data_IF_781777977981
#
_entry.id   IF_781777977981
#
_cell.length_a   1.000
_cell.length_b   1.000
_cell.length_c   1.000
_cell.angle_alpha   90.00
_cell.angle_beta   90.00
_cell.angle_gamma   90.00
#
_symmetry.space_group_name_H-M   'P 1'
#
loop_
_entity.id
_entity.type
_entity.pdbx_description
1 polymer ?
#
# COMPACT_ATOMS: atom_id res chain seq x y z
N UNK A 1 -2.26 18.27 -7.33
CA UNK A 1 -1.63 17.07 -7.22
C UNK A 1 -2.05 15.86 -7.00
N UNK A 2 -2.10 14.63 -6.49
CA UNK A 2 -3.37 13.85 -5.41
C UNK A 2 -1.61 12.81 -5.24
N UNK A 3 -1.37 12.58 -3.53
CA UNK A 3 -0.47 12.06 -3.26
C UNK A 3 -1.02 10.88 -3.16
N UNK A 4 0.03 9.61 -2.91
CA UNK A 4 -0.16 8.81 -2.79
C UNK A 4 1.18 7.65 -1.79
N UNK A 5 0.91 7.46 -0.42
CA UNK A 5 1.66 7.34 0.62
C UNK A 5 1.81 5.81 0.90
N UNK A 6 3.47 5.66 1.08
CA UNK A 6 3.86 4.60 1.07
C UNK A 6 4.26 4.39 2.35
N UNK A 7 4.25 3.61 3.07
CA UNK A 7 4.83 3.44 4.53
C UNK A 7 5.70 2.10 5.08
N UNK A 8 7.37 1.97 5.44
CA UNK A 8 7.51 0.42 5.50
C UNK A 8 8.01 0.49 6.97
N UNK A 9 7.49 -1.17 7.56
CA UNK A 9 7.81 -1.68 8.99
C UNK A 9 9.18 -2.22 8.85
N UNK A 10 9.72 -2.67 7.82
CA UNK A 10 11.14 -2.69 7.16
C UNK A 10 12.56 -1.89 7.27
N UNK A 11 13.68 -2.00 7.61
CA UNK A 11 14.74 -1.33 8.00
C UNK A 11 14.63 -0.73 6.78
N UNK A 12 15.34 0.62 6.54
CA UNK A 12 15.55 0.69 4.77
C UNK A 12 17.42 1.12 4.83
N UNK A 13 18.48 0.63 4.58
CA UNK A 13 19.68 0.10 4.76
C UNK A 13 20.23 -1.06 4.03
N UNK A 14 21.65 -1.26 4.25
CA UNK A 14 22.67 -2.18 3.57
C UNK A 14 22.26 -3.44 4.31
N UNK A 15 22.27 -4.54 3.80
CA UNK A 15 21.82 -5.79 3.93
C UNK A 15 22.79 -6.71 4.98
N UNK A 16 23.14 -6.06 6.06
CA UNK A 16 23.55 -7.01 7.11
C UNK A 16 22.21 -7.29 8.46
N UNK A 17 21.05 -7.04 8.00
CA UNK A 17 19.92 -7.57 9.39
C UNK A 17 18.82 -8.52 8.14
N UNK A 18 18.45 -8.92 8.32
CA UNK A 18 17.31 -10.17 8.06
C UNK A 18 16.09 -9.38 7.49
N UNK A 19 15.76 -8.20 7.90
CA UNK A 19 15.04 -7.35 7.82
C UNK A 19 14.70 -6.06 7.28
N UNK A 20 15.46 -5.95 6.10
CA UNK A 20 15.73 -4.85 5.43
C UNK A 20 15.48 -4.62 3.97
N UNK A 21 14.60 -3.92 3.77
CA UNK A 21 14.09 -3.86 2.18
C UNK A 21 15.45 -2.68 1.16
N UNK A 22 15.98 -3.57 -0.02
CA UNK A 22 17.44 -2.84 -0.32
C UNK A 22 16.71 -1.34 -0.85
N UNK A 23 17.90 -0.47 -1.09
CA UNK A 23 17.50 0.87 -1.78
C UNK A 23 17.02 0.81 -3.27
N UNK A 24 17.67 -0.47 -3.81
CA UNK A 24 17.30 0.07 -5.66
C UNK A 24 16.12 -0.81 -5.61
N UNK A 25 15.69 -1.64 -4.75
CA UNK A 25 14.39 -2.42 -4.41
C UNK A 25 13.11 -0.82 -4.25
N UNK A 26 13.43 -0.68 -3.25
CA UNK A 26 12.21 0.78 -2.48
C UNK A 26 11.99 1.49 -4.01
N UNK A 27 13.28 1.80 -4.60
CA UNK A 27 13.47 2.60 -5.95
C UNK A 27 12.70 2.35 -7.13
N UNK A 28 12.83 0.70 -7.23
CA UNK A 28 11.72 0.52 -8.09
C UNK A 28 10.29 0.38 -7.71
N UNK A 29 9.47 -0.30 -6.73
CA UNK A 29 8.70 -0.20 -6.31
C UNK A 29 8.33 1.55 -6.69
N UNK A 30 8.98 2.46 -6.30
CA UNK A 30 8.44 3.84 -6.47
C UNK A 30 8.04 3.98 -7.76
N UNK A 31 8.94 3.72 -8.46
CA UNK A 31 8.88 4.05 -10.00
C UNK A 31 8.02 3.25 -10.54
N UNK A 32 7.63 2.43 -10.30
CA UNK A 32 6.64 1.60 -10.72
C UNK A 32 5.02 1.53 -10.03
N UNK A 33 4.94 2.30 -9.01
CA UNK A 33 4.00 3.14 -8.81
C UNK A 33 3.73 4.22 -8.82
N UNK A 34 4.48 4.68 -9.44
CA UNK A 34 4.28 5.97 -10.03
C UNK A 34 4.07 6.16 -11.07
N UNK A 35 4.47 5.29 -11.87
CA UNK A 35 3.93 5.23 -13.51
C UNK A 35 2.11 4.55 -13.13
N UNK A 36 1.71 3.69 -12.55
CA UNK A 36 0.46 3.21 -12.75
C UNK A 36 -0.49 4.40 -12.33
N UNK A 37 -0.12 5.49 -11.13
CA UNK A 37 -0.67 6.35 -10.88
C UNK A 37 -1.16 7.17 -11.85
N UNK A 38 0.33 7.82 -12.58
CA UNK A 38 0.23 9.01 -13.52
C UNK A 38 -0.86 8.86 -14.64
N UNK A 39 -0.83 6.87 -15.32
CA UNK A 39 -1.69 6.65 -15.70
C UNK A 39 -3.52 6.74 -15.13
N UNK A 40 -3.75 6.31 -14.08
CA UNK A 40 -4.46 6.43 -13.27
C UNK A 40 -5.26 8.21 -13.26
N UNK A 41 -4.35 9.17 -13.27
CA UNK A 41 -4.74 10.43 -13.00
C UNK A 41 -4.54 11.42 -14.09
N UNK A 42 -4.16 10.53 -15.30
CA UNK A 42 -4.58 11.11 -16.45
C UNK A 42 -5.46 10.71 -17.03
N UNK A 43 -6.21 9.39 -16.98
CA UNK A 43 -7.32 8.74 -17.32
C UNK A 43 -8.20 9.69 -16.70
N UNK A 44 -8.36 10.09 -14.85
CA UNK A 44 -9.18 11.04 -14.25
C UNK A 44 -9.33 12.33 -14.79
N UNK A 45 -8.31 13.30 -15.41
CA UNK A 45 -8.33 14.14 -15.79
C UNK A 45 -8.72 14.34 -16.93
N UNK A 46 -8.86 13.52 -17.61
CA UNK A 46 -9.49 12.83 -19.50
C UNK A 46 -11.34 12.81 -19.14
N UNK A 47 -11.33 12.20 -17.98
CA UNK A 47 -13.08 12.00 -17.72
C UNK A 47 -13.46 13.31 -17.30
N UNK A 48 -12.42 14.00 -16.55
CA UNK A 48 -13.11 15.34 -16.45
C UNK A 48 -13.33 16.86 -17.44
N UNK A 49 -12.80 16.49 -18.72
CA UNK A 49 -12.11 17.44 -19.46
C UNK A 49 -11.26 18.21 -18.71
N UNK A 50 -10.81 17.99 -18.15
CA UNK A 50 -9.77 19.48 -17.61
C UNK A 50 -8.85 18.66 -16.35
N UNK A 51 -7.26 18.95 -15.92
CA UNK A 51 -6.78 18.62 -15.18
C UNK A 51 -7.17 19.23 -13.57
N UNK A 52 -7.54 18.57 -12.56
CA UNK A 52 -7.77 18.12 -11.20
C UNK A 52 -6.41 17.97 -10.64
N UNK A 53 -5.87 16.85 -10.77
CA UNK A 53 -4.97 16.69 -10.18
C UNK A 53 -3.48 16.61 -10.79
N UNK A 54 -3.63 16.59 -11.98
CA UNK A 54 -2.49 16.68 -13.28
C UNK A 54 -1.22 15.90 -13.01
N UNK A 55 -0.78 15.61 -12.05
CA UNK A 55 0.24 14.34 -11.41
C UNK A 55 -0.12 14.14 -10.20
N UNK A 56 0.01 12.49 -10.11
CA UNK A 56 0.64 11.57 -8.72
C UNK A 56 1.71 12.57 -8.32
N UNK A 57 1.92 12.14 -6.72
CA UNK A 57 3.14 12.46 -6.08
C UNK A 57 3.39 10.51 -5.07
N UNK A 58 3.73 9.59 -5.51
CA UNK A 58 4.54 8.41 -4.81
C UNK A 58 5.31 8.66 -3.96
N UNK A 59 5.62 8.79 -2.55
CA UNK A 59 6.35 8.73 -1.55
C UNK A 59 6.17 7.89 -0.45
N UNK A 60 7.54 7.81 -0.38
CA UNK A 60 8.25 7.02 1.15
C UNK A 60 7.59 7.86 2.30
N UNK A 61 7.34 7.31 3.40
CA UNK A 61 6.98 8.55 4.52
C UNK A 61 8.50 7.97 5.28
N UNK A 62 8.62 9.21 5.81
CA UNK A 62 9.95 9.65 6.89
C UNK A 62 9.06 10.05 8.38
N UNK A 63 7.84 10.35 8.46
CA UNK A 63 7.18 10.23 9.26
C UNK A 63 5.35 10.43 8.97
N UNK A 64 4.57 10.70 9.89
CA UNK A 64 3.63 10.22 10.06
C UNK A 64 2.29 11.59 9.17
N UNK A 65 2.22 11.58 7.91
CA UNK A 65 1.10 12.58 6.75
C UNK A 65 0.06 13.20 7.70
N UNK A 66 -0.37 14.18 7.24
CA UNK A 66 -1.24 14.87 6.66
C UNK A 66 -2.00 13.91 5.91
N UNK A 67 -3.35 12.91 5.57
CA UNK A 67 -3.22 12.64 4.21
C UNK A 67 -4.88 13.12 4.04
N UNK A 68 -5.04 13.38 2.66
CA UNK A 68 -6.35 14.24 2.31
C UNK A 68 -7.36 13.01 2.61
N UNK A 69 -8.86 13.18 2.82
CA UNK A 69 -9.70 11.96 2.10
C UNK A 69 -10.25 11.65 1.07
N UNK A 70 -9.12 12.05 0.45
CA UNK A 70 -9.13 11.25 -1.17
C UNK A 70 -7.99 10.73 -1.29
N UNK A 71 -6.90 10.71 -0.61
CA UNK A 71 -5.60 10.66 -1.10
C UNK A 71 -5.42 9.12 -0.42
N UNK A 72 -4.37 8.02 -0.66
CA UNK A 72 -4.20 6.83 -0.67
C UNK A 72 -2.95 6.56 -0.07
N UNK A 73 -3.48 5.62 1.53
CA UNK A 73 -2.04 4.94 1.72
C UNK A 73 -1.75 3.75 2.19
N UNK A 74 -0.81 3.18 2.10
CA UNK A 74 -0.28 1.37 2.33
C UNK A 74 0.99 0.60 3.12
N UNK A 75 0.62 0.23 4.04
CA UNK A 75 1.93 -0.71 4.64
C UNK A 75 2.90 -1.42 4.28
N UNK A 76 4.02 -1.64 4.26
CA UNK A 76 4.98 -2.81 3.72
C UNK A 76 4.64 -3.21 5.13
N UNK A 77 4.56 -4.18 5.40
CA UNK A 77 5.19 -5.09 6.66
C UNK A 77 5.78 -6.36 6.43
N UNK A 78 6.55 -7.03 7.39
CA UNK A 78 7.44 -8.08 6.85
C UNK A 78 6.30 -9.11 7.27
N UNK A 79 6.45 -10.46 6.96
CA UNK A 79 5.99 -11.62 6.60
C UNK A 79 5.99 -11.67 7.91
N UNK A 80 4.41 -12.48 8.81
CA UNK A 80 4.01 -12.74 10.27
C UNK A 80 3.29 -11.54 10.80
N UNK A 81 3.63 -10.15 10.58
CA UNK A 81 2.94 -9.50 10.97
C UNK A 81 1.83 -8.44 10.48
N UNK A 82 0.52 -8.36 11.55
CA UNK A 82 -1.02 -7.43 10.74
C UNK A 82 -0.80 -6.43 11.39
N UNK A 83 -1.56 -5.77 11.41
CA UNK A 83 -1.70 -4.29 11.75
C UNK A 83 -2.91 -3.63 11.90
N UNK A 84 -3.37 -3.41 10.09
CA UNK A 84 -4.53 -2.77 9.99
C UNK A 84 -6.04 -3.05 10.46
N UNK A 85 -5.96 -4.93 10.70
CA UNK A 85 -7.45 -5.34 11.09
C UNK A 85 -6.85 -5.14 13.14
N UNK A 86 -6.12 -5.11 13.23
CA UNK A 86 -6.29 -4.71 14.87
C UNK A 86 -5.90 -3.49 15.66
N UNK A 87 -5.68 -2.71 14.60
CA UNK A 87 -5.16 -1.15 14.96
C UNK A 87 -4.32 -1.00 15.88
N UNK A 88 -3.57 -1.61 15.86
CA UNK A 88 -2.45 -2.25 17.06
C UNK A 88 -1.05 -3.86 16.12
N UNK A 89 0.60 -3.43 15.73
CA UNK A 89 1.00 -4.23 15.48
C UNK A 89 0.66 -5.28 16.53
N UNK A 90 0.40 -6.93 16.04
CA UNK A 90 -0.13 -8.10 16.25
C UNK A 90 1.11 -9.01 15.82
N UNK A 91 1.18 -10.39 16.04
CA UNK A 91 1.78 -11.59 16.54
C UNK A 91 1.00 -12.34 15.41
N UNK A 92 0.80 -12.59 14.71
CA UNK A 92 -0.06 -13.57 14.06
C UNK A 92 0.50 -14.09 12.55
N UNK A 93 0.65 -15.27 12.05
CA UNK A 93 0.63 -15.31 10.24
C UNK A 93 -0.35 -14.03 9.36
N UNK A 94 0.32 -14.00 8.57
CA UNK A 94 -0.87 -13.42 7.52
C UNK A 94 -1.85 -14.70 7.17
N UNK A 95 -2.86 -14.21 7.48
CA UNK A 95 -4.21 -15.85 6.42
C UNK A 95 -3.27 -16.74 5.44
N UNK A 96 -3.11 -17.96 5.54
CA UNK A 96 -2.22 -19.29 4.53
C UNK A 96 -2.59 -18.58 3.21
N UNK A 97 -1.61 -18.16 2.05
CA UNK A 97 -2.65 -17.54 1.14
C UNK A 97 -2.64 -15.89 0.72
N UNK A 98 -2.78 -15.62 1.63
CA UNK A 98 -2.71 -13.82 1.32
C UNK A 98 -1.56 -12.91 1.68
N UNK A 99 -1.15 -12.00 0.50
CA UNK A 99 0.08 -11.15 0.53
C UNK A 99 -0.30 -9.80 0.64
N UNK A 100 -1.70 -9.68 1.41
CA UNK A 100 -2.06 -8.16 1.69
C UNK A 100 -3.33 -8.35 2.18
N UNK A 101 -3.70 -7.20 2.98
CA UNK A 101 -4.97 -7.15 3.67
C UNK A 101 -5.57 -5.48 3.54
N UNK A 102 -6.97 -5.49 3.31
CA UNK A 102 -7.19 -4.14 3.22
C UNK A 102 -8.65 -4.05 4.29
N UNK A 103 -8.70 -3.16 5.84
CA UNK A 103 -9.44 -3.21 5.89
C UNK A 103 -10.88 -1.81 5.93
N UNK A 104 -11.95 -2.20 5.46
CA UNK A 104 -12.81 -0.96 4.48
C UNK A 104 -13.48 -0.46 5.84
N UNK A 105 -14.18 0.75 5.64
CA UNK A 105 -15.09 1.94 6.28
C UNK A 105 -15.84 0.65 7.01
N UNK A 106 -16.08 0.47 8.59
CA UNK A 106 -16.82 0.42 9.39
C UNK A 106 -17.58 1.07 10.39
N UNK A 107 -18.80 1.54 10.63
CA UNK A 107 -19.27 2.44 11.39
C UNK A 107 -18.64 3.52 11.65
N UNK A 108 -17.63 3.95 10.46
CA UNK A 108 -17.46 5.44 10.21
C UNK A 108 -16.08 5.75 10.76
N UNK A 109 -14.98 4.41 10.82
CA UNK A 109 -13.35 4.48 10.38
C UNK A 109 -13.18 4.49 9.43
N UNK A 110 -11.89 5.09 9.59
CA UNK A 110 -10.70 5.26 8.32
C UNK A 110 -10.29 3.77 7.79
N UNK A 111 -10.20 4.00 6.60
CA UNK A 111 -9.28 2.20 6.24
C UNK A 111 -8.24 2.09 6.47
N UNK A 112 -7.81 1.01 6.11
CA UNK A 112 -6.08 0.72 6.22
C UNK A 112 -6.02 -0.55 4.98
N UNK A 113 -4.88 -0.32 4.23
CA UNK A 113 -4.11 -0.88 3.67
C UNK A 113 -3.07 -2.17 3.79
N UNK A 114 -2.83 -3.06 3.79
CA UNK A 114 -1.27 -3.45 4.11
C UNK A 114 -1.10 -4.74 3.13
N UNK A 115 0.47 -4.52 3.16
CA UNK A 115 1.15 -5.68 2.24
C UNK A 115 1.83 -6.52 2.60
N UNK A 116 1.65 -8.02 2.59
CA UNK A 116 3.40 -8.60 3.32
C UNK A 116 4.04 -9.39 2.59
N UNK A 117 4.97 -8.62 2.31
CA UNK A 117 5.90 -9.05 1.14
C UNK A 117 6.36 -10.77 1.83
N UNK A 118 7.48 -11.69 1.58
CA UNK A 118 7.79 -12.48 1.80
C UNK A 118 9.12 -12.37 1.33
N UNK A 119 9.63 -11.51 1.53
CA UNK A 119 10.96 -10.57 1.38
C UNK A 119 11.64 -11.51 -0.13
N UNK A 120 10.83 -11.55 -0.98
CA UNK A 120 10.42 -11.97 -2.52
C UNK A 120 12.04 -10.83 -3.41
N UNK A 121 12.33 -9.79 -2.38
CA UNK A 121 13.32 -8.67 -3.15
C UNK A 121 12.68 -8.31 -4.98
N UNK A 122 11.50 -8.78 -5.41
CA UNK A 122 10.18 -8.44 -6.25
C UNK A 122 9.86 -7.61 -6.27
N UNK A 123 10.26 -6.48 -6.56
CA UNK A 123 10.00 -4.75 -6.73
C UNK A 123 8.27 -4.81 -7.98
N UNK A 124 8.67 -5.78 -8.51
CA UNK A 124 7.42 -5.71 -9.91
C UNK A 124 6.38 -6.61 -8.82
N UNK A 125 6.27 -7.56 -8.04
CA UNK A 125 5.56 -7.99 -7.22
C UNK A 125 4.91 -6.96 -5.75
N UNK A 126 5.99 -6.35 -5.03
CA UNK A 126 5.05 -5.70 -4.10
C UNK A 126 4.51 -4.37 -4.48
N UNK A 127 5.27 -3.76 -5.85
CA UNK A 127 4.29 -2.69 -6.55
C UNK A 127 2.95 -3.00 -6.87
N UNK A 128 2.77 -4.53 -7.11
CA UNK A 128 1.68 -4.68 -7.80
C UNK A 128 0.69 -4.96 -6.73
N UNK A 129 0.94 -5.52 -5.87
CA UNK A 129 0.57 -6.12 -4.30
C UNK A 129 0.09 -4.68 -4.06
N UNK A 130 0.85 -3.61 -3.80
CA UNK A 130 0.33 -2.50 -3.08
C UNK A 130 -0.54 -1.78 -3.64
N UNK A 131 -0.65 -2.13 -5.30
CA UNK A 131 -1.67 -1.75 -5.87
C UNK A 131 -2.64 -2.19 -5.78
N UNK A 132 -2.93 -3.42 -5.83
CA UNK A 132 -4.00 -4.48 -5.56
C UNK A 132 -4.79 -3.79 -4.53
N UNK A 133 -4.03 -3.52 -3.32
CA UNK A 133 -4.76 -3.09 -1.45
C UNK A 133 -5.03 -1.60 -1.52
N UNK A 134 -4.40 -0.82 -2.39
CA UNK A 134 -5.17 0.59 -2.88
C UNK A 134 -6.77 0.32 -4.21
N UNK A 135 -6.37 -0.85 -4.88
CA UNK A 135 -7.73 -0.77 -5.32
C UNK A 135 -9.00 -1.09 -4.65
N UNK A 136 -8.48 -2.15 -3.46
CA UNK A 136 -9.52 -2.52 -2.34
C UNK A 136 -10.11 -1.25 -1.93
N UNK A 137 -9.14 -0.15 -1.38
CA UNK A 137 -9.48 0.47 -0.40
C UNK A 137 -10.26 2.05 -1.27
N UNK A 138 -9.97 1.94 -2.52
CA UNK A 138 -10.17 3.10 -3.47
C UNK A 138 -11.56 3.16 -3.36
N UNK A 139 -12.09 1.43 -4.47
CA UNK A 139 -13.11 1.43 -5.25
C UNK A 139 -14.35 0.87 -4.30
N UNK A 140 -13.85 0.16 -2.89
CA UNK A 140 -14.26 -0.49 -1.97
C UNK A 140 -15.05 -1.68 -2.10
N UNK A 141 -14.92 -2.60 -3.00
CA UNK A 141 -15.38 -3.55 -3.49
C UNK A 141 -15.53 -4.77 -2.59
N UNK A 142 -14.90 -4.52 -1.91
CA UNK A 142 -14.28 -5.95 -0.87
C UNK A 142 -13.67 -6.83 -2.08
N UNK A 143 -14.10 -8.09 -1.79
CA UNK A 143 -13.87 -9.48 -2.84
C UNK A 143 -14.43 -9.27 -3.91
N UNK A 144 -15.61 -8.54 -4.45
CA UNK A 144 -16.08 -8.32 -5.98
C UNK A 144 -14.91 -7.89 -6.46
N UNK A 145 -14.17 -7.25 -5.98
CA UNK A 145 -12.65 -6.61 -6.85
C UNK A 145 -12.11 -7.79 -7.75
N UNK A 146 -12.10 -9.14 -6.63
CA UNK A 146 -11.37 -10.45 -7.67
C UNK A 146 -12.09 -10.80 -8.84
N UNK A 147 -12.94 -10.82 -9.03
CA UNK A 147 -13.95 -11.13 -10.31
C UNK A 147 -13.29 -10.28 -11.56
N UNK A 148 -12.37 -9.07 -11.32
CA UNK A 148 -11.67 -8.11 -12.67
C UNK A 148 -10.69 -8.63 -13.13
N UNK A 149 -10.11 -8.38 -14.17
CA UNK A 149 -9.07 -8.64 -14.54
C UNK A 149 -7.44 -8.00 -14.09
N UNK A 150 -6.28 -8.40 -14.35
CA UNK A 150 -5.25 -8.13 -14.33
C UNK A 150 -4.66 -7.40 -12.68
N UNK A 151 -4.23 -5.93 -12.30
CA UNK A 151 -4.08 -6.28 -10.82
C UNK A 151 -5.40 -6.20 -9.88
N UNK A 152 -6.45 -6.23 -9.97
CA UNK A 152 -7.89 -6.40 -9.49
C UNK A 152 -8.17 -8.08 -9.31
N UNK A 153 -7.57 -8.87 -10.20
CA UNK A 153 -7.63 -10.33 -9.73
C UNK A 153 -7.54 -10.90 -8.52
N UNK A 154 -7.85 -11.79 -7.90
CA UNK A 154 -7.67 -12.69 -6.85
C UNK A 154 -5.90 -13.19 -6.54
N UNK A 155 -4.81 -13.48 -7.76
CA UNK A 155 -3.57 -14.00 -7.99
C UNK A 155 -2.89 -12.63 -8.49
N UNK A 156 -2.27 -12.02 -8.13
CA UNK A 156 -1.20 -10.70 -8.05
C UNK A 156 0.85 -11.38 -8.84
N UNK A 157 1.03 -11.46 -9.62
CA UNK A 157 2.59 -12.10 -9.60
C UNK A 157 2.90 -11.03 -9.87
N UNK A 158 4.61 -11.28 -9.79
CA UNK A 158 4.99 -10.01 -10.95
C UNK A 158 5.08 -9.53 -12.16
N UNK A 159 4.38 -10.73 -12.96
CA UNK A 159 4.25 -10.93 -13.96
C UNK A 159 2.47 -9.74 -14.40
N UNK A 160 1.85 -10.04 -13.28
CA UNK A 160 0.40 -9.41 -13.88
C UNK A 160 0.29 -7.98 -14.15
N UNK A 161 -0.38 -7.46 -15.44
CA UNK A 161 0.21 -6.32 -15.71
C UNK A 161 -1.41 -5.49 -15.36
N UNK A 162 -0.99 -4.73 -14.92
CA UNK A 162 -1.95 -3.36 -15.20
C UNK A 162 -3.09 -2.92 -16.36
N UNK A 163 -3.88 -3.38 -16.12
CA UNK A 163 -4.98 -3.27 -17.13
C UNK A 163 -5.55 -1.87 -17.60
N UNK A 164 -6.04 -1.68 -18.67
CA UNK A 164 -7.24 -0.06 -19.04
C UNK A 164 -8.46 -0.70 -18.29
N UNK A 165 -8.97 -1.85 -17.21
CA UNK A 165 -10.24 -1.64 -16.73
C UNK A 165 -9.81 -1.23 -15.48
N UNK A 166 -8.77 -2.14 -14.92
CA UNK A 166 -7.75 -0.98 -13.49
C UNK A 166 -7.60 0.32 -13.42
N UNK A 167 -7.59 0.59 -14.66
CA UNK A 167 -7.11 2.11 -14.76
C UNK A 167 -8.25 3.40 -14.34
N UNK A 168 -9.04 2.26 -15.25
CA UNK A 168 -10.22 3.68 -15.82
C UNK A 168 -10.90 3.16 -14.06
N UNK A 169 -11.38 2.10 -13.64
CA UNK A 169 -12.02 2.34 -12.26
C UNK A 169 -11.13 2.86 -11.52
N UNK A 170 -10.10 3.08 -11.32
CA UNK A 170 -9.45 3.89 -10.02
C UNK A 170 -9.79 5.24 -10.66
N UNK A 171 -9.80 5.52 -11.82
CA UNK A 171 -9.63 7.22 -12.46
C UNK A 171 -10.68 7.66 -11.97
N UNK A 172 -12.17 6.47 -12.07
CA UNK A 172 -13.67 6.86 -12.22
C UNK A 172 -13.81 7.23 -10.18
N UNK A 173 -12.78 6.26 -9.35
CA UNK A 173 -13.34 6.52 -7.91
C UNK A 173 -11.72 7.37 -7.41
N UNK A 174 -11.24 8.24 -8.10
CA UNK A 174 -10.29 9.06 -7.27
C UNK A 174 -10.73 9.81 -6.39
N UNK A 175 -11.84 10.45 -6.67
CA UNK A 175 -12.22 10.92 -5.78
C UNK A 175 -13.30 11.37 -4.79
N UNK A 176 -13.66 9.70 -4.43
CA UNK A 176 -13.96 9.57 -3.48
C UNK A 176 -13.41 9.54 -2.01
N UNK A 177 -14.03 10.07 -1.17
CA UNK A 177 -13.60 10.50 0.33
C UNK A 177 -13.33 8.83 0.88
N UNK A 178 -12.41 8.55 1.29
CA UNK A 178 -12.26 7.21 1.63
C UNK A 178 -10.60 7.85 2.98
N UNK A 179 -11.29 8.19 3.93
CA UNK A 179 -10.02 8.47 4.99
C UNK A 179 -9.40 7.31 5.20
N UNK A 180 -7.77 8.08 5.22
CA UNK A 180 -7.04 6.90 5.60
C UNK A 180 -6.43 6.41 7.22
N UNK A 181 -6.40 5.35 7.77
CA UNK A 181 -6.18 4.77 8.97
C UNK A 181 -4.44 5.78 9.24
N UNK A 182 -3.57 6.63 9.74
CA UNK A 182 -2.52 7.29 9.77
C UNK A 182 -1.90 6.71 10.81
N UNK A 183 -2.65 6.52 11.77
CA UNK A 183 -1.59 5.90 13.42
C UNK A 183 -0.71 5.01 13.11
N UNK A 184 -1.19 3.90 11.72
CA UNK A 184 0.03 2.62 11.81
C UNK A 184 1.59 3.57 11.33
N UNK A 185 1.65 4.39 11.00
CA UNK A 185 2.57 4.86 10.48
C UNK A 185 3.67 5.09 11.70
N UNK A 186 2.83 6.05 12.98
CA UNK A 186 3.43 6.09 14.43
C UNK A 186 4.05 4.72 14.98
N UNK A 187 3.27 3.76 14.75
CA UNK A 187 3.29 2.50 15.45
C UNK A 187 4.43 2.30 14.99
N UNK A 188 4.89 1.75 13.46
CA UNK A 188 5.82 1.43 12.68
C UNK A 188 7.06 2.17 12.67
N UNK A 189 7.01 3.69 12.88
CA UNK A 189 8.32 4.46 12.93
C UNK A 189 8.76 3.70 14.92
N UNK A 190 7.57 4.04 15.92
CA UNK A 190 8.34 4.16 17.21
C UNK A 190 8.94 2.59 17.12
N UNK A 191 8.96 1.32 16.35
CA UNK A 191 8.85 -0.08 16.65
C UNK A 191 10.78 0.29 15.55
N UNK A 192 10.31 0.73 14.50
CA UNK A 192 11.86 1.12 13.81
C UNK A 192 13.05 2.03 14.74
N UNK A 193 12.84 2.47 15.66
CA UNK A 193 13.57 3.00 16.45
C UNK A 193 14.26 2.18 17.52
N UNK A 194 13.50 0.96 17.94
CA UNK A 194 13.97 -0.02 19.06
C UNK A 194 14.98 -0.59 19.04
N UNK A 195 16.11 -0.81 19.42
CA UNK A 195 17.36 -2.07 19.05
C UNK A 195 16.71 -3.12 19.06
N UNK A 196 17.78 -4.09 17.74
CA UNK A 196 17.42 -5.45 17.42
C UNK A 196 17.51 -6.43 18.68
N UNK A 197 18.19 -5.61 19.95
CA UNK A 197 18.63 -6.50 21.36
C UNK A 197 17.26 -6.19 22.28
N UNK A 198 16.15 -5.38 21.75
CA UNK A 198 15.06 -4.77 22.95
C UNK A 198 14.41 -6.17 22.82
N UNK A 199 14.01 -7.10 23.79
CA UNK A 199 13.22 -7.91 23.94
C UNK A 199 11.71 -7.62 23.95
N UNK A 200 11.31 -6.36 23.47
CA UNK A 200 9.99 -5.52 22.92
C UNK A 200 9.63 -5.48 21.72
N UNK A 201 10.86 -5.44 21.00
CA UNK A 201 11.17 -5.49 19.30
C UNK A 201 10.93 -7.14 18.87
N UNK A 202 10.77 -8.16 19.75
CA UNK A 202 10.87 -9.15 19.56
C UNK A 202 9.88 -10.12 19.81
N UNK A 203 9.20 -9.45 20.93
CA UNK A 203 7.85 -10.36 21.42
C UNK A 203 7.07 -10.18 20.24
N UNK A 204 7.48 -11.33 19.59
CA UNK A 204 6.59 -11.88 18.27
C UNK A 204 7.06 -13.92 18.68
#
# INVERSE_FOLDING_TARGET
MYNVYLASGLSIGNAMQTRSLKTDIILEVNRKLQGYFDRVILAHDAIRGRPKYGRALVQWLAFVPVVQPHELLVYLLPLGSKMVEAKKIGVGAPPPNHDGFTALYAGGASAGSEVYDRFSNDAALIANLMFHEFMHNKLNLGNTLHSRNGLAAATVTAATQLTNENINDMAAALDARRPQWVDGVGIISARSAMSDNDPAKGLF
#
